data_IF_123954294287
#
_entry.id   IF_123954294287
#
_cell.length_a   1.000
_cell.length_b   1.000
_cell.length_c   1.000
_cell.angle_alpha   90.00
_cell.angle_beta   90.00
_cell.angle_gamma   90.00
#
_symmetry.space_group_name_H-M   'P 1'
#
loop_
_entity.id
_entity.type
_entity.pdbx_description
1 polymer ?
#
# COMPACT_ATOMS: atom_id res chain seq x y z
N UNK A 1 -51.65 25.04 39.34
CA UNK A 1 -51.38 25.04 37.75
C UNK A 1 -50.06 25.44 37.80
N UNK A 2 -49.13 24.33 37.42
CA UNK A 2 -47.71 24.56 37.10
C UNK A 2 -46.94 25.43 36.18
N UNK A 3 -46.60 26.40 36.10
CA UNK A 3 -46.34 26.93 35.40
C UNK A 3 -44.73 26.14 34.76
N UNK A 4 -45.07 25.43 33.58
CA UNK A 4 -44.32 24.66 32.91
C UNK A 4 -42.86 26.16 32.72
N UNK A 5 -41.70 25.27 32.90
CA UNK A 5 -40.92 26.27 33.07
C UNK A 5 -40.43 26.20 31.41
N UNK A 6 -40.53 27.15 30.94
CA UNK A 6 -40.22 27.15 29.28
C UNK A 6 -38.52 27.43 29.46
N UNK A 7 -38.21 27.68 30.47
CA UNK A 7 -36.44 27.97 30.45
C UNK A 7 -35.82 26.40 30.42
N UNK A 8 -36.54 25.27 31.11
CA UNK A 8 -36.12 23.98 31.30
C UNK A 8 -35.94 23.35 29.84
N UNK A 9 -37.65 23.71 29.16
CA UNK A 9 -37.72 23.10 27.85
C UNK A 9 -36.40 23.36 26.79
N UNK A 10 -36.12 25.06 26.74
CA UNK A 10 -34.83 25.37 25.81
C UNK A 10 -33.68 24.46 26.17
N UNK A 11 -33.69 24.69 27.46
CA UNK A 11 -32.09 23.99 27.97
C UNK A 11 -32.02 22.35 27.28
N UNK A 12 -33.23 21.77 27.60
CA UNK A 12 -33.33 20.52 27.14
C UNK A 12 -33.33 19.93 25.47
N UNK A 13 -34.01 21.02 24.72
CA UNK A 13 -34.18 20.96 23.27
C UNK A 13 -32.51 21.24 23.31
N UNK A 14 -31.69 22.07 23.63
CA UNK A 14 -30.28 22.79 23.43
C UNK A 14 -29.28 21.57 23.24
N UNK A 15 -29.31 21.14 24.73
CA UNK A 15 -28.61 19.63 25.09
C UNK A 15 -28.97 18.92 24.36
N UNK A 16 -29.78 18.36 23.18
CA UNK A 16 -30.21 17.04 22.31
C UNK A 16 -29.84 17.56 21.07
N UNK A 17 -30.01 18.86 20.64
CA UNK A 17 -29.63 19.57 19.66
C UNK A 17 -28.04 19.35 19.62
N UNK A 18 -27.39 19.56 20.38
CA UNK A 18 -25.72 19.43 20.68
C UNK A 18 -25.41 18.11 20.47
N UNK A 19 -26.40 17.35 21.15
CA UNK A 19 -25.79 15.59 21.15
C UNK A 19 -26.18 15.60 19.47
N UNK A 20 -26.79 15.81 18.80
CA UNK A 20 -27.05 15.44 17.42
C UNK A 20 -26.43 15.78 16.91
N UNK A 21 -26.05 16.88 17.04
CA UNK A 21 -24.73 17.33 15.61
C UNK A 21 -23.22 17.23 16.10
N UNK A 22 -22.91 16.26 17.61
CA UNK A 22 -21.92 15.45 17.72
C UNK A 22 -21.50 14.30 17.24
N UNK A 23 -22.76 13.66 17.07
CA UNK A 23 -22.99 12.23 16.11
C UNK A 23 -22.50 12.39 14.85
N UNK A 24 -22.91 13.17 14.14
CA UNK A 24 -23.18 13.55 12.44
C UNK A 24 -21.32 13.91 11.78
N UNK A 25 -20.57 14.50 12.83
CA UNK A 25 -19.09 14.64 12.64
C UNK A 25 -18.18 13.38 12.59
N UNK A 26 -18.71 12.11 11.86
CA UNK A 26 -17.50 11.14 11.70
C UNK A 26 -17.20 11.63 10.29
N UNK A 27 -16.03 12.35 10.63
CA UNK A 27 -15.37 12.73 9.08
C UNK A 27 -14.71 11.01 8.79
N UNK A 28 -14.99 11.21 7.09
CA UNK A 28 -14.66 10.21 6.36
C UNK A 28 -13.62 10.09 6.62
N UNK A 29 -13.14 8.51 7.28
CA UNK A 29 -11.53 8.04 6.80
C UNK A 29 -10.95 7.78 5.66
N UNK A 30 -10.29 8.52 4.75
CA UNK A 30 -9.72 8.52 3.79
C UNK A 30 -9.13 6.85 3.54
N UNK A 31 -10.28 6.57 2.58
CA UNK A 31 -9.42 4.67 2.21
C UNK A 31 -8.39 5.16 1.19
N UNK A 32 -7.40 4.36 2.29
CA UNK A 32 -6.11 4.64 1.26
C UNK A 32 -6.29 4.03 0.01
N UNK A 33 -6.34 3.94 -0.75
CA UNK A 33 -5.72 3.01 -2.16
C UNK A 33 -4.45 2.31 -2.28
N UNK A 34 -5.16 0.92 -2.44
CA UNK A 34 -3.73 0.07 -2.21
C UNK A 34 -2.67 0.71 -3.34
N UNK A 35 -1.27 0.26 -2.42
CA UNK A 35 -0.04 0.89 -3.75
C UNK A 35 0.25 0.32 -4.54
N UNK A 36 0.49 0.92 -5.75
CA UNK A 36 1.27 0.65 -6.99
C UNK A 36 2.32 0.95 -6.65
N UNK A 37 3.39 -0.38 -7.06
CA UNK A 37 5.12 -0.69 -6.73
C UNK A 37 6.01 -1.24 -7.91
N UNK A 38 6.87 -0.04 -8.77
CA UNK A 38 7.38 -0.57 -9.74
C UNK A 38 8.73 -0.48 -9.41
N UNK A 39 8.97 -2.07 -9.17
CA UNK A 39 10.67 -1.90 -8.87
C UNK A 39 11.43 -2.32 -9.94
N UNK A 40 12.46 -1.47 -10.23
CA UNK A 40 13.46 -1.57 -11.38
C UNK A 40 15.38 -1.60 -10.70
N UNK A 41 15.46 -2.88 -10.97
CA UNK A 41 16.81 -3.79 -11.03
C UNK A 41 17.66 -3.27 -11.74
N UNK A 42 19.08 -2.84 -10.90
CA UNK A 42 20.06 -2.71 -12.16
C UNK A 42 20.83 -4.36 -12.18
N UNK A 43 21.24 -4.42 -13.59
CA UNK A 43 21.97 -5.80 -13.93
C UNK A 43 23.03 -5.29 -14.64
N UNK A 44 23.48 -3.56 -14.30
CA UNK A 44 24.83 -3.44 -15.53
C UNK A 44 25.90 -4.33 -14.67
N UNK A 45 26.74 -3.80 -15.86
CA UNK A 45 28.26 -4.65 -15.52
C UNK A 45 29.30 -4.50 -14.33
N UNK A 46 28.81 -3.21 -14.11
CA UNK A 46 29.06 -2.41 -12.94
C UNK A 46 28.80 -3.27 -10.98
N UNK A 47 27.61 -4.50 -10.90
CA UNK A 47 27.07 -5.11 -10.53
C UNK A 47 27.96 -6.22 -10.18
N UNK A 48 28.90 -6.52 -11.17
CA UNK A 48 29.90 -8.17 -10.71
C UNK A 48 30.89 -7.55 -9.41
N UNK A 49 31.05 -5.82 -8.88
CA UNK A 49 31.92 -5.61 -8.25
C UNK A 49 31.07 -4.59 -7.04
N UNK A 50 29.40 -4.25 -7.33
CA UNK A 50 28.84 -3.63 -6.51
C UNK A 50 27.76 -5.04 -5.27
N UNK A 51 27.87 -5.53 -6.01
CA UNK A 51 26.98 -6.81 -5.97
C UNK A 51 27.30 -8.29 -5.96
N UNK A 52 28.84 -8.33 -6.06
CA UNK A 52 29.33 -10.02 -6.42
C UNK A 52 29.02 -10.97 -5.81
N UNK A 53 27.54 -10.92 -5.00
CA UNK A 53 26.48 -12.05 -4.17
C UNK A 53 25.59 -12.31 -4.78
N UNK A 54 25.29 -11.19 -5.55
CA UNK A 54 23.68 -11.14 -5.95
C UNK A 54 22.53 -11.03 -5.31
N UNK A 55 22.85 -10.04 -3.77
CA UNK A 55 22.08 -9.50 -3.01
C UNK A 55 20.52 -9.40 -3.86
N UNK A 56 20.47 -9.01 -4.81
CA UNK A 56 19.29 -8.30 -5.82
C UNK A 56 18.70 -9.24 -5.36
N UNK A 57 18.76 -10.93 -5.67
CA UNK A 57 17.73 -11.81 -5.75
C UNK A 57 17.01 -11.92 -4.30
N UNK A 58 17.98 -12.14 -2.95
CA UNK A 58 17.18 -12.23 -1.88
C UNK A 58 16.22 -10.64 -1.52
N UNK A 59 16.62 -9.51 -2.29
CA UNK A 59 16.28 -8.63 -1.57
C UNK A 59 15.26 -8.03 -2.39
N UNK A 60 14.73 -8.54 -3.84
CA UNK A 60 13.37 -8.76 -4.79
C UNK A 60 12.23 -9.93 -3.69
N UNK A 61 13.19 -11.23 -3.15
CA UNK A 61 11.89 -11.92 -2.26
C UNK A 61 11.35 -11.44 -1.21
N UNK A 62 12.70 -10.30 -0.32
CA UNK A 62 12.31 -9.83 0.71
C UNK A 62 11.18 -9.16 0.65
N UNK A 63 11.48 -8.12 -0.97
CA UNK A 63 10.13 -7.26 -0.88
C UNK A 63 8.93 -7.69 -1.22
N UNK A 64 8.63 -8.67 -2.36
CA UNK A 64 7.71 -9.52 -2.76
C UNK A 64 6.85 -10.18 -1.53
N UNK A 65 7.14 -10.43 -0.17
CA UNK A 65 6.93 -11.14 0.64
C UNK A 65 6.17 -10.12 1.70
N UNK A 66 6.98 -8.41 1.63
CA UNK A 66 6.14 -7.31 2.35
C UNK A 66 5.11 -6.65 1.58
N UNK A 67 5.18 -7.23 0.32
CA UNK A 67 4.40 -6.51 -0.35
C UNK A 67 2.44 -6.91 -0.19
N UNK A 68 1.88 -6.14 -0.17
CA UNK A 68 0.02 -6.07 0.92
C UNK A 68 -0.67 -6.62 -0.91
N UNK A 69 -1.55 -7.48 -0.11
CA UNK A 69 -1.85 -8.82 -1.42
C UNK A 69 -3.24 -8.02 -2.33
N UNK A 70 -3.41 -6.57 -1.89
CA UNK A 70 -4.36 -5.73 -2.83
C UNK A 70 -3.43 -5.05 -3.43
N UNK A 71 -2.04 -4.80 -3.21
CA UNK A 71 -1.25 -4.04 -4.19
C UNK A 71 -1.64 -4.25 -5.20
N UNK A 72 -0.41 -3.57 -6.52
CA UNK A 72 -0.15 -3.52 -7.92
C UNK A 72 1.39 -3.63 -7.55
N UNK A 73 1.89 -4.41 -8.25
CA UNK A 73 3.18 -4.53 -8.59
C UNK A 73 4.21 -5.05 -9.93
N UNK A 74 5.06 -4.32 -10.30
CA UNK A 74 5.92 -4.99 -11.46
C UNK A 74 7.82 -4.82 -11.23
N UNK A 75 8.13 -5.96 -11.70
CA UNK A 75 9.48 -6.07 -11.95
C UNK A 75 10.03 -5.62 -13.31
N UNK A 76 11.42 -4.69 -13.00
CA UNK A 76 11.94 -4.71 -14.28
C UNK A 76 13.93 -4.77 -14.20
N UNK A 77 14.02 -4.91 -14.43
CA UNK A 77 16.01 -5.36 -14.80
C UNK A 77 16.50 -3.79 -15.82
N UNK A 78 17.35 -3.37 -15.59
CA UNK A 78 18.15 -2.59 -16.21
C UNK A 78 19.36 -2.78 -16.76
N UNK A 79 20.01 -2.45 -18.08
CA UNK A 79 21.41 -2.78 -18.25
C UNK A 79 21.68 -1.62 -19.03
N UNK A 80 22.15 -2.54 -20.60
CA UNK A 80 21.99 -2.21 -21.98
C UNK A 80 20.47 -1.91 -22.45
N UNK A 81 20.05 -3.08 -21.81
CA UNK A 81 18.32 -2.57 -22.56
C UNK A 81 17.48 -3.47 -21.10
N UNK A 82 16.09 -2.64 -20.93
CA UNK A 82 15.19 -3.00 -19.68
C UNK A 82 14.18 -4.35 -20.34
N UNK A 83 14.50 -4.98 -19.63
CA UNK A 83 13.62 -6.19 -19.46
C UNK A 83 12.40 -6.41 -18.22
N UNK A 84 11.03 -6.61 -18.93
CA UNK A 84 9.99 -6.75 -17.92
C UNK A 84 10.30 -8.10 -17.30
N UNK A 85 10.68 -8.10 -15.68
CA UNK A 85 11.63 -9.86 -14.90
C UNK A 85 10.32 -10.11 -14.63
N UNK A 86 9.10 -9.39 -14.30
CA UNK A 86 7.77 -9.39 -13.47
C UNK A 86 6.93 -8.11 -14.33
N UNK A 87 5.48 -9.21 -14.64
CA UNK A 87 4.77 -8.30 -15.27
C UNK A 87 4.02 -7.59 -14.04
N UNK A 88 3.62 -6.39 -14.53
CA UNK A 88 2.60 -5.22 -13.74
C UNK A 88 1.64 -6.22 -13.79
N UNK A 89 0.68 -6.53 -12.41
CA UNK A 89 -0.40 -7.16 -12.08
C UNK A 89 -0.59 -7.13 -10.52
N UNK A 90 -1.77 -7.19 -10.16
CA UNK A 90 -2.61 -7.52 -8.93
C UNK A 90 -0.95 -8.38 -8.08
N UNK A 91 -0.97 -7.83 -6.80
CA UNK A 91 -0.24 -9.19 -6.00
C UNK A 91 -1.05 -9.90 -5.15
N UNK A 92 -1.16 -10.93 -6.41
CA UNK A 92 -2.01 -12.46 -5.35
C UNK A 92 -0.44 -13.33 -5.37
N UNK A 93 -0.59 -14.56 -4.89
CA UNK A 93 -0.63 -15.80 -4.13
C UNK A 93 0.55 -16.49 -5.94
N UNK A 94 -0.72 -16.22 -6.98
CA UNK A 94 0.08 -16.49 -7.91
C UNK A 94 1.42 -15.15 -8.63
N UNK A 95 0.92 -14.44 -8.40
CA UNK A 95 1.82 -13.25 -8.60
C UNK A 95 2.97 -13.17 -8.03
N UNK A 96 2.90 -13.28 -6.45
CA UNK A 96 3.77 -13.16 -5.57
C UNK A 96 4.99 -14.62 -5.83
N UNK A 97 3.81 -15.50 -6.60
CA UNK A 97 4.96 -17.10 -7.13
C UNK A 97 6.04 -16.53 -8.42
N UNK A 98 5.19 -15.93 -9.26
CA UNK A 98 6.16 -15.58 -10.30
C UNK A 98 7.05 -14.46 -9.90
N UNK A 99 7.30 -13.69 -8.96
CA UNK A 99 7.88 -12.52 -8.91
C UNK A 99 9.07 -13.42 -7.54
N UNK A 100 8.59 -14.12 -6.86
CA UNK A 100 10.11 -15.14 -6.50
C UNK A 100 10.47 -16.12 -7.82
N UNK A 101 10.02 -16.29 -8.69
CA UNK A 101 10.64 -17.34 -9.40
C UNK A 101 11.19 -16.43 -10.43
N UNK A 102 10.81 -14.69 -11.08
CA UNK A 102 11.95 -14.20 -11.31
C UNK A 102 12.85 -13.52 -10.82
N UNK A 103 12.39 -13.48 -9.59
CA UNK A 103 13.85 -13.26 -8.40
C UNK A 103 15.01 -14.27 -8.62
N UNK A 104 14.87 -15.14 -8.92
CA UNK A 104 15.33 -16.53 -9.09
C UNK A 104 16.50 -16.45 -10.65
N UNK A 105 15.90 -15.48 -11.31
CA UNK A 105 16.61 -15.69 -12.68
C UNK A 105 17.57 -14.17 -13.24
N UNK A 106 17.49 -13.09 -12.01
CA UNK A 106 18.49 -12.00 -12.14
C UNK A 106 19.75 -12.43 -12.19
N UNK A 107 20.38 -12.24 -12.96
CA UNK A 107 21.64 -12.30 -13.43
C UNK A 107 22.82 -11.83 -12.73
N UNK A 108 23.99 -11.81 -13.14
CA UNK A 108 24.79 -11.13 -12.71
C UNK A 108 25.61 -10.23 -13.90
#
# INVERSE_FOLDING_TARGET
>A
MAIFDIRALFRFGLLFMVALTSGLAQGAVPEVAPPDVRVLIDISGSMKQNDPRNLRRPALRLLVGLLPEDARAGVWTFGQYVNMQVPLGKVDTGWKGRAREGASKIHR
#
